data_IF_106677876380
#
_entry.id   IF_106677876380
#
_cell.length_a   1.000
_cell.length_b   1.000
_cell.length_c   1.000
_cell.angle_alpha   90.00
_cell.angle_beta   90.00
_cell.angle_gamma   90.00
#
_symmetry.space_group_name_H-M   'P 1'
#
loop_
_entity.id
_entity.type
_entity.pdbx_description
1 polymer ?
#
# COMPACT_ATOMS: atom_id res chain seq x y z
N UNK A 1 19.83 -21.20 -27.68
CA UNK A 1 18.65 -20.27 -28.19
C UNK A 1 17.36 -20.54 -27.27
N UNK A 2 17.41 -19.57 -26.28
CA UNK A 2 15.88 -19.53 -25.21
C UNK A 2 14.40 -19.89 -26.22
N UNK A 3 13.97 -21.45 -26.29
CA UNK A 3 13.03 -22.17 -26.93
C UNK A 3 11.88 -21.45 -26.01
N UNK A 4 11.05 -20.25 -26.18
CA UNK A 4 9.78 -20.32 -24.97
C UNK A 4 9.01 -21.30 -25.34
N UNK A 5 8.41 -22.49 -24.23
CA UNK A 5 7.44 -23.45 -24.39
C UNK A 5 6.37 -22.69 -24.52
N UNK A 6 5.58 -22.88 -25.91
CA UNK A 6 4.01 -22.39 -26.07
C UNK A 6 3.19 -22.48 -24.83
N UNK A 7 3.20 -23.86 -24.58
CA UNK A 7 2.46 -24.24 -23.21
C UNK A 7 2.76 -23.55 -22.18
N UNK A 8 4.12 -23.22 -21.78
CA UNK A 8 4.29 -22.59 -20.48
C UNK A 8 3.64 -20.71 -20.57
N UNK A 9 4.13 -20.50 -22.15
CA UNK A 9 3.59 -18.49 -22.32
C UNK A 9 1.96 -18.95 -22.14
N UNK A 10 1.04 -20.18 -22.57
CA UNK A 10 0.06 -19.60 -22.64
C UNK A 10 -0.93 -19.74 -21.37
N UNK A 11 0.22 -21.08 -20.38
CA UNK A 11 -0.63 -21.46 -19.29
C UNK A 11 -0.13 -21.10 -17.71
N UNK A 12 1.07 -20.40 -17.97
CA UNK A 12 1.49 -19.57 -16.79
C UNK A 12 1.97 -18.44 -17.16
N UNK A 13 2.38 -17.87 -18.17
CA UNK A 13 2.80 -16.55 -18.13
C UNK A 13 1.79 -15.74 -18.26
N UNK A 14 0.91 -15.45 -19.37
CA UNK A 14 -0.08 -15.18 -19.98
C UNK A 14 -1.24 -14.93 -18.51
N UNK A 15 -1.96 -16.24 -17.99
CA UNK A 15 -2.76 -15.95 -16.98
C UNK A 15 -2.32 -14.91 -15.71
N UNK A 16 -0.62 -15.26 -15.34
CA UNK A 16 -0.14 -14.17 -14.21
C UNK A 16 0.37 -13.00 -14.74
N UNK A 17 0.46 -12.93 -15.93
CA UNK A 17 0.19 -11.60 -16.49
C UNK A 17 -1.04 -10.40 -16.08
N UNK A 18 -1.80 -11.38 -16.64
CA UNK A 18 -3.66 -10.80 -16.97
C UNK A 18 -4.14 -10.40 -15.43
N UNK A 19 -3.56 -11.89 -15.04
CA UNK A 19 -4.34 -11.46 -13.24
C UNK A 19 -3.82 -10.26 -12.66
N UNK A 20 -2.42 -10.07 -12.86
CA UNK A 20 -1.95 -9.05 -12.08
C UNK A 20 -1.94 -7.30 -12.88
N UNK A 21 -1.84 -7.48 -13.83
CA UNK A 21 -2.68 -5.90 -14.67
C UNK A 21 -4.12 -6.32 -14.20
N UNK A 22 -5.00 -6.89 -14.01
CA UNK A 22 -6.56 -6.60 -13.90
C UNK A 22 -6.38 -6.10 -12.50
N UNK A 23 -5.95 -6.85 -11.43
CA UNK A 23 -5.46 -6.85 -9.89
C UNK A 23 -5.44 -4.77 -10.05
N UNK A 24 -4.14 -4.99 -10.87
CA UNK A 24 -3.53 -3.45 -10.96
C UNK A 24 -4.41 -2.36 -11.25
N UNK A 25 -4.86 -2.53 -12.26
CA UNK A 25 -6.13 -2.30 -12.83
C UNK A 25 -7.41 -1.44 -12.06
N UNK A 26 -7.84 -2.44 -11.19
CA UNK A 26 -9.07 -2.49 -10.43
C UNK A 26 -8.89 -1.81 -9.28
N UNK A 27 -7.39 -1.99 -9.01
CA UNK A 27 -7.34 -1.10 -7.58
C UNK A 27 -6.88 0.23 -7.84
N UNK A 28 -6.25 0.67 -8.89
CA UNK A 28 -6.28 2.05 -9.36
C UNK A 28 -7.80 2.81 -9.81
N UNK A 29 -8.54 2.03 -10.07
CA UNK A 29 -9.88 2.29 -10.80
C UNK A 29 -11.49 2.63 -9.41
N UNK A 30 -10.23 1.66 -8.41
CA UNK A 30 -11.65 2.02 -7.20
C UNK A 30 -11.20 2.70 -6.51
N UNK A 31 -9.86 3.03 -6.18
CA UNK A 31 -9.08 4.33 -5.78
C UNK A 31 -9.58 5.65 -6.28
N UNK A 32 -9.39 5.97 -7.53
CA UNK A 32 -9.99 6.93 -8.76
C UNK A 32 -11.45 6.96 -8.06
N UNK A 33 -11.91 6.20 -8.10
CA UNK A 33 -13.68 6.50 -8.23
C UNK A 33 -14.42 7.21 -6.34
N UNK A 34 -13.28 6.47 -5.45
CA UNK A 34 -13.57 6.85 -4.42
C UNK A 34 -12.90 7.81 -3.47
N UNK A 35 -11.85 8.76 -4.32
CA UNK A 35 -10.87 9.61 -4.41
C UNK A 35 -11.68 10.82 -4.64
N UNK A 36 -12.57 10.62 -5.86
CA UNK A 36 -13.90 12.31 -5.87
C UNK A 36 -14.85 11.69 -5.15
N UNK A 37 -15.41 10.61 -4.36
CA UNK A 37 -16.57 10.49 -3.27
C UNK A 37 -15.91 11.13 -1.62
N UNK A 38 -16.47 12.71 -1.90
CA UNK A 38 -16.30 13.41 -1.07
C UNK A 38 -17.07 12.71 0.92
N UNK A 39 -16.03 12.78 1.31
CA UNK A 39 -16.39 12.21 3.09
C UNK A 39 -17.26 13.11 3.79
N UNK A 40 -18.13 12.26 4.34
CA UNK A 40 -19.10 12.57 5.41
C UNK A 40 -19.05 14.22 6.54
N UNK A 41 -17.61 13.69 6.67
CA UNK A 41 -16.93 14.73 7.96
C UNK A 41 -16.73 16.25 6.90
N UNK A 42 -16.41 16.00 5.86
CA UNK A 42 -15.49 17.03 4.95
C UNK A 42 -13.93 16.97 5.34
N UNK A 43 -13.11 16.84 6.39
CA UNK A 43 -12.23 16.37 6.77
C UNK A 43 -10.94 16.09 5.35
N UNK A 44 -10.09 16.34 5.76
CA UNK A 44 -9.17 16.21 4.86
C UNK A 44 -7.79 15.12 5.09
N UNK A 45 -7.20 14.11 4.50
CA UNK A 45 -6.65 13.14 5.21
C UNK A 45 -5.67 13.22 6.20
N UNK A 46 -5.16 14.60 6.49
CA UNK A 46 -3.87 15.04 7.64
C UNK A 46 -5.29 15.10 8.82
N UNK A 47 -6.33 16.23 8.43
CA UNK A 47 -7.35 16.52 9.06
C UNK A 47 -7.68 15.49 10.18
N UNK A 48 -8.03 14.15 9.10
CA UNK A 48 -8.32 12.74 9.21
C UNK A 48 -7.39 12.15 10.80
N UNK A 49 -6.09 12.30 10.30
CA UNK A 49 -5.35 11.97 10.41
C UNK A 49 -4.99 12.12 12.51
N UNK A 50 -5.69 13.18 12.34
CA UNK A 50 -5.01 14.31 13.58
C UNK A 50 -6.38 14.15 14.38
N UNK A 51 -7.54 13.93 13.97
CA UNK A 51 -8.75 13.70 14.53
C UNK A 51 -8.85 11.81 15.54
N UNK A 52 -7.86 11.37 14.50
CA UNK A 52 -7.99 9.88 14.86
C UNK A 52 -7.03 9.47 16.50
N UNK A 53 -5.80 10.26 15.98
CA UNK A 53 -5.24 10.44 17.28
C UNK A 53 -5.75 11.18 18.86
N UNK A 54 -6.41 12.15 18.04
CA UNK A 54 -7.37 12.62 19.79
C UNK A 54 -8.20 11.65 19.84
N UNK A 55 -8.92 10.56 19.27
CA UNK A 55 -9.77 9.80 19.66
C UNK A 55 -9.28 8.64 20.10
N UNK A 56 -7.96 8.11 20.08
CA UNK A 56 -7.78 6.63 20.34
C UNK A 56 -6.33 6.79 21.20
N UNK A 57 -5.98 5.73 21.82
CA UNK A 57 -5.03 5.93 22.95
C UNK A 57 -3.88 5.67 21.82
N UNK A 58 -3.43 5.94 20.48
CA UNK A 58 -2.19 5.93 20.30
C UNK A 58 -1.29 7.26 20.71
N UNK A 59 -0.11 6.72 20.59
CA UNK A 59 1.10 8.22 20.60
C UNK A 59 0.77 9.00 19.56
N UNK A 60 0.46 10.12 19.50
CA UNK A 60 0.99 10.83 18.37
C UNK A 60 2.29 10.91 17.64
N UNK A 61 2.27 10.27 16.41
CA UNK A 61 2.96 10.51 15.56
C UNK A 61 3.20 11.40 14.36
N UNK A 62 4.07 12.26 14.06
CA UNK A 62 3.99 12.88 12.58
C UNK A 62 3.41 12.32 11.09
N UNK A 63 2.68 13.42 10.81
CA UNK A 63 2.55 13.39 9.36
C UNK A 63 2.65 13.72 8.89
N UNK A 64 3.63 13.19 7.24
CA UNK A 64 4.48 14.07 6.13
C UNK A 64 3.61 13.97 5.25
N UNK A 65 3.96 14.72 4.00
CA UNK A 65 3.18 14.74 2.94
C UNK A 65 4.28 14.22 2.37
N UNK A 66 3.93 13.48 1.31
CA UNK A 66 5.21 12.69 0.65
C UNK A 66 4.41 12.95 -1.16
N UNK A 67 5.50 12.91 -2.12
CA UNK A 67 5.45 13.16 -3.32
C UNK A 67 4.61 11.62 -4.21
N UNK A 68 3.90 11.73 -5.10
CA UNK A 68 3.79 10.72 -5.79
C UNK A 68 2.11 10.24 -5.60
N UNK A 69 1.39 9.40 -6.18
CA UNK A 69 -0.08 8.86 -6.38
C UNK A 69 0.13 7.43 -5.34
N UNK A 70 -0.73 6.82 -4.45
CA UNK A 70 -0.89 5.89 -3.62
C UNK A 70 1.05 5.33 -3.17
N UNK A 71 1.33 6.07 -2.60
CA UNK A 71 2.40 6.10 -1.87
C UNK A 71 2.54 6.25 -0.54
N UNK A 72 1.30 6.19 0.33
CA UNK A 72 0.99 5.91 1.39
C UNK A 72 1.60 5.06 2.34
N UNK A 73 2.33 5.65 3.24
CA UNK A 73 2.89 4.71 4.61
C UNK A 73 3.14 4.98 5.93
N UNK A 74 3.00 4.16 6.45
CA UNK A 74 4.01 3.86 7.80
C UNK A 74 5.56 3.41 8.06
N UNK A 75 6.32 4.54 8.24
CA UNK A 75 7.39 4.38 8.21
C UNK A 75 7.81 3.89 9.59
N UNK A 76 8.10 2.10 10.47
CA UNK A 76 8.48 1.90 11.52
C UNK A 76 9.99 2.64 12.31
N UNK A 77 10.68 3.08 11.06
CA UNK A 77 11.79 3.02 11.53
C UNK A 77 11.94 4.52 11.93
N UNK A 78 11.21 5.41 11.11
CA UNK A 78 11.50 6.85 12.00
C UNK A 78 9.96 7.43 12.23
N UNK A 79 9.50 6.35 12.64
CA UNK A 79 8.08 6.74 13.29
C UNK A 79 7.17 7.67 13.02
N UNK A 80 7.13 7.75 11.61
CA UNK A 80 6.01 8.72 10.79
C UNK A 80 5.32 8.24 9.78
N UNK A 81 3.86 8.38 9.56
CA UNK A 81 3.22 8.47 8.61
C UNK A 81 3.22 9.48 7.03
N UNK A 82 3.58 8.86 6.48
CA UNK A 82 3.82 9.47 5.08
C UNK A 82 2.64 9.35 4.41
N UNK A 83 1.76 10.29 3.78
CA UNK A 83 0.57 10.49 2.64
C UNK A 83 1.17 11.69 1.75
N UNK A 84 0.75 10.63 0.71
CA UNK A 84 0.34 11.29 -0.50
C UNK A 84 -0.43 12.51 -0.74
N UNK A 85 0.06 13.57 -1.45
CA UNK A 85 -0.55 14.84 -1.86
C UNK A 85 -1.85 14.91 -2.20
N UNK A 86 -2.30 13.49 -3.13
CA UNK A 86 -3.86 12.97 -3.06
C UNK A 86 -4.36 12.27 -1.89
N UNK A 87 -4.60 12.36 -1.00
CA UNK A 87 -4.56 11.64 0.55
C UNK A 87 -4.57 12.37 1.44
N UNK A 88 -3.50 13.72 1.46
CA UNK A 88 -3.33 14.55 2.60
C UNK A 88 -4.30 15.76 2.87
N UNK A 89 -4.52 16.06 0.87
CA UNK A 89 -5.01 17.68 0.78
C UNK A 89 -6.85 16.84 0.89
N UNK A 90 -7.20 15.81 0.46
CA UNK A 90 -8.36 15.74 -0.21
C UNK A 90 -9.08 15.29 1.16
N UNK A 91 -10.73 15.74 1.02
CA UNK A 91 -11.65 15.15 1.76
C UNK A 91 -12.61 14.44 1.39
N UNK A 92 -11.94 13.35 0.68
CA UNK A 92 -12.37 12.20 0.39
C UNK A 92 -12.65 10.78 0.96
N UNK A 93 -13.12 9.99 0.64
CA UNK A 93 -13.47 8.52 1.14
C UNK A 93 -12.62 7.83 1.51
N UNK A 94 -11.70 7.94 0.05
CA UNK A 94 -10.72 6.82 0.05
C UNK A 94 -9.52 7.47 1.02
N UNK A 95 -9.18 9.18 1.13
CA UNK A 95 -8.15 9.66 2.21
C UNK A 95 -8.54 9.09 3.78
N UNK A 96 -9.59 9.63 4.16
CA UNK A 96 -10.18 8.85 5.42
C UNK A 96 -9.93 7.21 5.08
N UNK A 97 -9.93 6.59 4.72
CA UNK A 97 -9.48 5.06 4.36
C UNK A 97 -8.35 4.67 4.53
N UNK A 98 -7.57 5.24 3.64
CA UNK A 98 -6.32 4.93 4.01
C UNK A 98 -5.63 5.47 4.78
N UNK A 99 -5.69 6.87 5.48
CA UNK A 99 -5.22 7.18 6.90
C UNK A 99 -5.35 6.49 7.78
N UNK A 100 -6.93 5.77 8.31
CA UNK A 100 -7.35 4.78 8.92
C UNK A 100 -6.34 3.62 8.93
N UNK A 101 -5.68 3.06 7.80
CA UNK A 101 -5.19 1.86 7.15
C UNK A 101 -3.95 2.39 7.36
N UNK A 102 -3.56 3.45 7.70
CA UNK A 102 -1.94 3.96 7.87
C UNK A 102 -1.80 3.63 9.38
N UNK A 103 -2.45 4.34 10.06
CA UNK A 103 -2.80 4.36 11.71
C UNK A 103 -2.97 2.73 12.65
N UNK A 104 -3.68 2.19 11.42
CA UNK A 104 -3.97 0.79 11.62
C UNK A 104 -2.09 -0.12 11.97
N UNK A 105 -1.88 0.72 11.10
CA UNK A 105 -0.19 0.27 11.16
C UNK A 105 0.78 0.58 12.58
N UNK A 106 0.72 1.90 12.83
CA UNK A 106 0.94 2.51 13.62
C UNK A 106 0.67 1.65 15.23
N UNK A 107 -0.66 1.46 14.90
CA UNK A 107 -1.70 0.98 16.28
C UNK A 107 -1.00 -0.66 16.47
N UNK A 108 -0.65 -1.48 15.15
CA UNK A 108 0.18 -2.69 15.14
C UNK A 108 1.34 -2.80 16.25
N UNK A 109 2.35 -1.52 15.29
CA UNK A 109 3.53 -1.53 15.87
C UNK A 109 3.57 -1.09 17.12
N UNK A 110 2.74 0.06 18.00
CA UNK A 110 2.74 0.64 19.43
C UNK A 110 1.81 -0.79 20.08
N UNK A 111 1.19 -1.75 19.86
CA UNK A 111 0.89 -2.88 20.35
C UNK A 111 1.60 -3.82 20.26
N UNK A 112 3.20 -3.59 19.70
CA UNK A 112 3.91 -4.71 19.83
C UNK A 112 3.77 -5.98 19.08
N UNK A 113 2.91 -5.95 18.00
CA UNK A 113 1.80 -7.06 16.84
C UNK A 113 2.99 -8.06 16.73
N UNK A 114 2.62 -9.38 17.06
CA UNK A 114 3.72 -10.40 16.32
C UNK A 114 3.77 -10.35 14.67
N UNK A 115 1.95 -9.56 14.30
CA UNK A 115 2.31 -9.70 12.83
C UNK A 115 3.36 -8.81 11.66
N UNK A 116 3.68 -7.71 12.85
CA UNK A 116 4.62 -6.50 12.13
C UNK A 116 5.77 -7.18 12.34
N UNK A 117 6.19 -7.69 13.42
CA UNK A 117 7.57 -8.53 13.21
C UNK A 117 8.02 -9.41 12.36
N UNK A 118 6.35 -10.41 12.14
CA UNK A 118 6.86 -11.14 10.90
C UNK A 118 7.29 -10.36 9.39
N UNK A 119 6.54 -9.59 9.38
CA UNK A 119 6.51 -8.39 8.31
C UNK A 119 8.36 -8.01 8.48
N UNK A 120 8.50 -8.07 9.33
CA UNK A 120 9.86 -6.64 9.16
C UNK A 120 10.98 -7.93 9.37
N UNK A 121 10.71 -8.99 9.79
CA UNK A 121 11.62 -10.21 9.54
C UNK A 121 11.68 -10.64 7.56
N UNK A 122 10.41 -10.59 6.99
CA UNK A 122 9.91 -10.95 5.91
C UNK A 122 10.14 -9.88 4.96
N UNK A 123 9.95 -9.01 4.87
CA UNK A 123 10.16 -8.05 3.96
C UNK A 123 11.79 -8.11 3.27
N UNK A 124 13.04 -8.56 4.02
CA UNK A 124 13.98 -8.33 2.93
C UNK A 124 14.17 -9.04 2.08
N UNK A 125 13.76 -10.66 2.13
CA UNK A 125 13.77 -11.66 1.42
C UNK A 125 12.68 -11.57 0.32
N UNK A 126 11.52 -11.01 0.79
CA UNK A 126 10.82 -10.74 -0.49
C UNK A 126 10.89 -9.40 -1.14
N UNK A 127 12.10 -8.60 -0.66
CA UNK A 127 11.83 -7.73 -2.01
C UNK A 127 13.41 -7.97 -3.12
N UNK A 128 13.71 -9.55 -2.66
CA UNK A 128 14.37 -10.01 -4.02
C UNK A 128 13.79 -10.93 -4.71
N UNK A 129 12.55 -11.20 -4.17
CA UNK A 129 11.50 -12.28 -4.99
C UNK A 129 11.27 -11.45 -6.39
N UNK A 130 10.44 -10.20 -6.47
CA UNK A 130 10.51 -9.74 -7.94
C UNK A 130 11.79 -10.08 -8.99
N UNK A 131 12.94 -9.86 -8.69
CA UNK A 131 14.11 -9.56 -9.27
C UNK A 131 14.20 -11.21 -9.79
N UNK A 132 14.30 -12.19 -8.59
CA UNK A 132 14.51 -13.39 -8.78
C UNK A 132 13.43 -13.91 -9.85
N UNK A 133 12.29 -14.06 -9.58
CA UNK A 133 10.81 -14.44 -10.39
C UNK A 133 10.61 -13.82 -11.57
N UNK A 134 11.67 -12.31 -11.75
CA UNK A 134 11.44 -11.96 -13.13
C UNK A 134 12.38 -12.87 -14.34
N UNK A 135 13.70 -12.95 -13.52
CA UNK A 135 14.83 -13.96 -14.04
C UNK A 135 13.99 -15.32 -14.40
N UNK A 136 14.09 -15.98 -13.31
CA UNK A 136 13.17 -17.31 -13.17
C UNK A 136 12.06 -17.41 -14.29
N UNK A 137 11.30 -16.54 -14.87
CA UNK A 137 10.37 -16.25 -15.55
C UNK A 137 11.13 -16.31 -16.75
N UNK A 138 11.75 -15.12 -17.47
CA UNK A 138 12.50 -15.12 -18.41
C UNK A 138 13.30 -16.05 -18.84
N UNK A 139 14.49 -16.78 -17.40
CA UNK A 139 14.83 -18.55 -18.14
C UNK A 139 14.02 -19.33 -18.25
N UNK A 140 12.58 -19.17 -17.79
CA UNK A 140 11.71 -20.42 -18.49
C UNK A 140 11.83 -21.39 -16.99
N UNK A 141 12.19 -20.87 -15.75
CA UNK A 141 12.05 -21.66 -14.70
C UNK A 141 10.72 -21.60 -13.68
#
# INVERSE_FOLDING_TARGET
MFYFDTTYLLYVFLPILAMSLGVQLYLKSTFRKWSQVRNSSGLTGMDVGRALFERTDLTAIPLQVTRGTLSDNFDPRHQVVNLSHDVADRPSVAAMAVVAHELGHVQQYQSSSVLMAARNFLVPAVQFSPMISYVAIIAGL
#
